data_IF_863712541250
#
_entry.id   IF_863712541250
#
_cell.length_a   1.000
_cell.length_b   1.000
_cell.length_c   1.000
_cell.angle_alpha   90.00
_cell.angle_beta   90.00
_cell.angle_gamma   90.00
#
_symmetry.space_group_name_H-M   'P 1'
#
loop_
_entity.id
_entity.type
_entity.pdbx_description
1 polymer ?
#
# COMPACT_ATOMS: atom_id res chain seq x y z
N UNK A 1 29.46 7.46 -6.11
CA UNK A 1 28.11 8.18 -6.41
C UNK A 1 27.42 7.10 -6.10
N UNK A 2 26.86 7.64 -5.57
CA UNK A 2 24.97 6.33 -5.08
C UNK A 2 25.00 5.33 -6.41
N UNK A 3 24.77 5.62 -7.69
CA UNK A 3 25.12 4.30 -8.74
C UNK A 3 25.91 3.23 -8.39
N UNK A 4 27.23 3.56 -8.50
CA UNK A 4 28.11 2.76 -8.16
C UNK A 4 28.22 1.72 -7.07
N UNK A 5 27.59 2.80 -6.03
CA UNK A 5 27.46 1.88 -4.55
C UNK A 5 26.20 1.23 -4.61
N UNK A 6 25.48 1.39 -5.17
CA UNK A 6 24.44 0.78 -5.82
C UNK A 6 24.66 -0.91 -6.48
N UNK A 7 25.76 -0.50 -7.35
CA UNK A 7 25.80 -1.81 -8.50
C UNK A 7 26.25 -2.30 -7.78
N UNK A 8 27.44 -2.40 -6.87
CA UNK A 8 28.72 -2.97 -6.08
C UNK A 8 27.79 -4.17 -4.98
N UNK A 9 26.57 -3.28 -4.30
CA UNK A 9 26.23 -3.87 -3.55
C UNK A 9 25.05 -4.91 -4.53
N UNK A 10 24.66 -4.58 -5.48
CA UNK A 10 23.74 -5.45 -6.19
C UNK A 10 24.18 -7.03 -6.29
N UNK A 11 25.59 -6.81 -7.08
CA UNK A 11 26.71 -7.55 -7.18
C UNK A 11 26.69 -8.53 -6.16
N UNK A 12 27.63 -8.16 -4.88
CA UNK A 12 27.62 -8.82 -3.78
C UNK A 12 26.36 -9.18 -3.48
N UNK A 13 24.98 -8.84 -3.55
CA UNK A 13 24.06 -9.47 -3.01
C UNK A 13 23.54 -10.86 -4.06
N UNK A 14 23.75 -11.09 -5.19
CA UNK A 14 24.29 -11.54 -6.80
C UNK A 14 24.33 -12.46 -6.01
N UNK A 15 26.06 -12.55 -5.95
CA UNK A 15 26.89 -13.62 -5.57
C UNK A 15 26.35 -14.41 -4.55
N UNK A 16 25.75 -13.54 -3.52
CA UNK A 16 25.86 -14.42 -2.10
C UNK A 16 23.99 -15.04 -2.50
N UNK A 17 22.68 -14.46 -3.32
CA UNK A 17 21.91 -16.00 -3.99
C UNK A 17 22.68 -16.50 -4.33
N UNK A 18 23.81 -16.61 -5.40
CA UNK A 18 23.80 -17.95 -6.58
C UNK A 18 24.75 -19.10 -5.33
N UNK A 19 25.17 -18.15 -4.28
CA UNK A 19 25.82 -19.05 -3.02
C UNK A 19 24.40 -20.09 -2.71
N UNK A 20 23.74 -18.98 -2.21
CA UNK A 20 22.36 -19.95 -1.43
C UNK A 20 21.84 -20.31 -2.09
N UNK A 21 21.70 -20.74 -3.60
CA UNK A 21 20.89 -21.38 -4.52
C UNK A 21 21.61 -22.29 -4.97
N UNK A 22 22.89 -22.70 -4.68
CA UNK A 22 23.96 -23.61 -5.58
C UNK A 22 24.08 -23.39 -7.37
N UNK A 23 23.52 -22.37 -7.84
CA UNK A 23 23.37 -22.26 -8.66
C UNK A 23 23.57 -20.51 -9.26
N UNK A 24 23.99 -20.10 -10.85
CA UNK A 24 23.34 -19.22 -11.02
C UNK A 24 22.36 -18.87 -11.47
N UNK A 25 21.22 -18.09 -12.23
CA UNK A 25 20.43 -17.60 -12.43
C UNK A 25 19.97 -16.29 -12.32
N UNK A 26 19.02 -15.85 -13.53
CA UNK A 26 18.08 -14.45 -13.26
C UNK A 26 16.99 -14.29 -12.16
N UNK A 27 18.06 -13.07 -11.45
CA UNK A 27 16.75 -13.04 -10.16
C UNK A 27 15.87 -11.91 -10.17
N UNK A 28 16.11 -11.43 -11.39
CA UNK A 28 14.59 -10.61 -11.85
C UNK A 28 14.20 -11.69 -12.66
N UNK A 29 14.15 -12.67 -12.98
CA UNK A 29 13.05 -13.43 -13.90
C UNK A 29 12.29 -13.96 -12.15
N UNK A 30 10.91 -14.00 -12.79
CA UNK A 30 9.92 -14.43 -11.66
C UNK A 30 10.19 -15.69 -11.80
N UNK A 31 10.07 -16.49 -12.99
CA UNK A 31 10.22 -17.45 -13.71
C UNK A 31 11.29 -19.07 -13.16
N UNK A 32 12.73 -18.03 -13.02
CA UNK A 32 13.38 -18.92 -12.84
C UNK A 32 14.21 -19.22 -11.10
N UNK A 33 13.55 -17.43 -10.37
CA UNK A 33 13.60 -17.39 -9.14
C UNK A 33 12.50 -18.87 -8.64
N UNK A 34 11.27 -18.45 -9.31
CA UNK A 34 10.22 -19.65 -8.53
C UNK A 34 10.59 -20.75 -8.83
N UNK A 35 11.70 -21.45 -9.76
CA UNK A 35 12.18 -22.66 -10.30
C UNK A 35 13.35 -22.96 -9.15
N UNK A 36 14.05 -21.92 -8.76
CA UNK A 36 15.41 -22.16 -7.59
C UNK A 36 14.60 -22.02 -6.21
N UNK A 37 13.74 -21.28 -5.78
CA UNK A 37 12.69 -21.68 -4.47
C UNK A 37 11.85 -22.76 -4.34
N UNK A 38 11.63 -22.94 -5.67
CA UNK A 38 10.63 -24.45 -5.23
C UNK A 38 10.76 -25.58 -5.73
N UNK A 39 11.36 -25.37 -6.93
CA UNK A 39 12.25 -27.47 -7.48
C UNK A 39 13.68 -27.27 -6.60
N UNK A 40 14.20 -26.20 -6.50
CA UNK A 40 15.98 -26.81 -6.26
C UNK A 40 15.83 -26.66 -4.36
N UNK A 41 15.02 -25.75 -3.95
CA UNK A 41 15.25 -25.86 -2.55
C UNK A 41 14.00 -26.25 -1.89
N UNK A 42 13.19 -26.90 -2.74
CA UNK A 42 12.08 -27.60 -1.80
C UNK A 42 11.01 -26.42 -0.85
N UNK A 43 11.61 -24.97 -1.01
CA UNK A 43 10.48 -24.14 0.32
C UNK A 43 8.95 -24.51 -0.13
N UNK A 44 8.13 -23.99 0.34
CA UNK A 44 6.89 -24.87 0.59
C UNK A 44 6.45 -23.34 -0.37
N UNK A 45 5.36 -23.97 -1.26
CA UNK A 45 4.58 -22.66 -2.24
C UNK A 45 3.77 -22.32 -1.71
N UNK A 46 3.30 -20.92 -1.21
CA UNK A 46 2.10 -20.52 -0.85
C UNK A 46 1.24 -20.05 -1.70
N UNK A 47 0.81 -19.83 -3.30
CA UNK A 47 0.53 -18.89 -4.24
C UNK A 47 0.98 -19.28 -5.54
N UNK A 48 -0.64 -19.58 -6.41
CA UNK A 48 -0.11 -19.69 -7.51
C UNK A 48 -0.66 -18.55 -8.21
N UNK A 49 0.06 -18.10 -8.93
CA UNK A 49 -0.29 -17.57 -10.48
C UNK A 49 -0.86 -17.68 -11.63
N UNK A 50 -1.53 -17.33 -13.14
CA UNK A 50 -1.85 -18.02 -14.20
C UNK A 50 -0.30 -17.61 -14.76
N UNK A 51 0.67 -17.76 -14.14
CA UNK A 51 1.88 -17.76 -14.89
C UNK A 51 2.92 -18.71 -14.38
N UNK A 52 2.46 -19.34 -13.16
CA UNK A 52 3.43 -20.23 -12.53
C UNK A 52 3.13 -20.11 -10.57
N UNK A 53 3.91 -20.40 -10.25
CA UNK A 53 4.10 -20.33 -8.82
C UNK A 53 4.60 -18.59 -8.34
N UNK A 54 4.11 -18.40 -7.45
CA UNK A 54 4.33 -16.94 -7.05
C UNK A 54 5.11 -16.71 -6.25
N UNK A 55 6.41 -15.29 -6.61
CA UNK A 55 7.44 -14.96 -5.87
C UNK A 55 7.13 -13.13 -5.35
N UNK A 56 6.02 -12.92 -5.44
CA UNK A 56 6.06 -11.36 -4.79
C UNK A 56 6.23 -11.45 -3.48
N UNK A 57 6.11 -10.27 -3.05
CA UNK A 57 6.82 -9.48 -1.64
C UNK A 57 6.28 -10.34 -0.76
N UNK A 58 4.75 -10.76 -0.61
CA UNK A 58 4.30 -11.36 0.47
C UNK A 58 4.65 -12.77 0.46
N UNK A 59 5.00 -13.50 -0.52
CA UNK A 59 5.77 -14.81 -0.69
C UNK A 59 6.75 -14.92 -0.25
N UNK A 60 7.72 -13.74 -0.58
CA UNK A 60 9.28 -14.01 0.00
C UNK A 60 9.30 -13.82 1.38
N UNK A 61 8.66 -12.83 1.89
CA UNK A 61 8.51 -12.05 3.20
C UNK A 61 8.00 -13.69 3.96
N UNK A 62 7.06 -14.51 3.71
CA UNK A 62 7.03 -15.54 4.33
C UNK A 62 7.73 -16.87 4.39
N UNK A 63 8.96 -16.78 3.09
CA UNK A 63 9.74 -17.68 2.70
C UNK A 63 11.11 -16.89 3.33
N UNK A 64 11.45 -15.84 3.58
CA UNK A 64 12.59 -15.41 4.55
C UNK A 64 12.44 -15.47 6.11
N UNK A 65 11.59 -16.22 6.56
CA UNK A 65 11.32 -16.79 8.12
C UNK A 65 11.99 -18.55 7.81
N UNK A 66 12.35 -18.90 6.64
CA UNK A 66 12.25 -20.18 6.36
C UNK A 66 13.92 -20.71 5.88
N UNK A 67 14.38 -19.55 5.10
CA UNK A 67 15.54 -19.71 4.00
C UNK A 67 16.03 -17.88 3.75
N UNK A 68 16.89 -17.88 4.23
CA UNK A 68 17.70 -16.44 4.03
C UNK A 68 17.79 -15.68 3.17
N UNK A 69 17.77 -16.80 1.80
CA UNK A 69 17.91 -16.96 0.30
C UNK A 69 16.56 -15.93 0.24
N UNK A 70 15.40 -15.90 0.26
CA UNK A 70 14.29 -15.21 0.12
C UNK A 70 14.14 -13.49 0.65
N UNK A 71 14.62 -13.57 1.50
CA UNK A 71 15.12 -12.32 2.18
C UNK A 71 16.49 -11.66 1.30
N UNK A 72 17.20 -12.03 0.60
CA UNK A 72 18.37 -11.71 -0.13
C UNK A 72 17.68 -11.17 -1.16
N UNK A 73 17.20 -12.09 -1.92
CA UNK A 73 15.89 -11.68 -2.92
C UNK A 73 15.20 -10.05 -3.17
N UNK A 74 14.62 -10.43 -1.75
CA UNK A 74 13.64 -9.05 -1.93
C UNK A 74 14.85 -7.69 -1.84
N UNK A 75 16.01 -7.67 -0.88
CA UNK A 75 16.91 -6.88 -0.95
C UNK A 75 17.46 -6.51 -2.52
N UNK A 76 17.73 -7.53 -3.35
CA UNK A 76 17.87 -7.34 -4.49
C UNK A 76 17.32 -6.76 -5.26
N UNK A 77 16.45 -7.14 -5.79
CA UNK A 77 15.45 -6.26 -6.16
C UNK A 77 14.70 -5.35 -5.61
N UNK A 78 14.81 -4.91 -4.57
CA UNK A 78 14.75 -3.28 -4.11
C UNK A 78 16.12 -2.34 -5.01
N UNK A 79 17.54 -3.36 -4.66
CA UNK A 79 18.42 -1.97 -5.20
C UNK A 79 18.02 -2.40 -6.71
N UNK A 80 17.75 -3.36 -7.28
CA UNK A 80 17.94 -3.08 -8.91
C UNK A 80 16.74 -2.45 -8.93
N UNK A 81 15.75 -2.17 -8.62
CA UNK A 81 14.48 -0.89 -8.71
C UNK A 81 15.52 0.12 -8.44
N UNK A 82 15.47 0.29 -7.05
CA UNK A 82 16.00 1.84 -6.83
C UNK A 82 17.02 2.32 -7.91
N UNK A 83 17.94 1.47 -8.20
CA UNK A 83 18.70 1.98 -9.36
C UNK A 83 18.16 2.27 -10.94
N UNK A 84 17.88 1.61 -11.17
CA UNK A 84 17.43 1.39 -12.54
C UNK A 84 15.97 2.12 -12.95
N UNK A 85 15.50 2.69 -11.80
CA UNK A 85 14.25 3.34 -11.99
C UNK A 85 14.35 5.07 -11.58
N UNK A 86 15.01 4.86 -10.58
CA UNK A 86 15.47 6.66 -9.91
C UNK A 86 16.59 7.42 -10.24
N UNK A 87 17.60 6.25 -9.75
CA UNK A 87 19.44 6.53 -9.70
C UNK A 87 19.73 6.98 -11.20
N UNK A 88 19.53 5.68 -12.47
CA UNK A 88 20.42 5.81 -13.13
C UNK A 88 19.23 6.70 -14.41
N UNK A 89 17.75 7.09 -14.13
CA UNK A 89 17.02 7.58 -14.84
C UNK A 89 16.37 8.78 -14.17
N UNK A 90 16.62 9.39 -13.21
CA UNK A 90 15.93 10.64 -12.87
C UNK A 90 16.73 11.99 -13.54
N UNK A 91 18.44 11.50 -13.55
CA UNK A 91 19.50 12.15 -13.58
C UNK A 91 19.00 12.59 -15.47
N UNK A 92 18.83 11.28 -16.06
CA UNK A 92 18.30 11.85 -17.65
C UNK A 92 17.16 11.95 -17.76
N UNK A 93 16.47 12.93 -17.02
CA UNK A 93 15.20 13.12 -17.33
C UNK A 93 15.37 14.67 -16.82
N UNK A 94 16.10 15.27 -16.03
CA UNK A 94 16.29 16.49 -16.37
C UNK A 94 16.32 17.51 -17.43
N UNK A 95 15.67 18.07 -17.48
CA UNK A 95 15.43 19.90 -18.47
C UNK A 95 16.89 20.58 -18.16
N UNK A 96 18.04 20.59 -18.91
CA UNK A 96 18.93 21.13 -18.99
C UNK A 96 19.09 22.31 -18.73
N UNK A 97 17.96 23.51 -19.36
CA UNK A 97 17.67 24.50 -19.55
C UNK A 97 17.00 24.83 -17.97
N UNK A 98 15.86 23.68 -17.44
CA UNK A 98 15.63 24.55 -15.88
C UNK A 98 16.69 23.67 -14.79
N UNK A 99 17.02 22.45 -14.98
CA UNK A 99 17.45 21.82 -13.59
C UNK A 99 16.53 21.13 -12.92
N UNK A 100 15.24 20.96 -13.95
CA UNK A 100 14.23 20.17 -12.83
C UNK A 100 13.50 18.96 -13.40
N UNK A 101 13.36 18.26 -12.88
CA UNK A 101 12.26 17.08 -13.59
C UNK A 101 10.85 17.35 -13.48
N UNK A 102 10.19 17.61 -14.96
CA UNK A 102 8.80 17.75 -15.16
C UNK A 102 8.38 16.40 -14.71
N UNK A 103 7.28 16.04 -14.25
CA UNK A 103 6.65 14.75 -14.16
C UNK A 103 5.00 15.17 -14.36
N UNK A 104 4.35 14.24 -15.51
CA UNK A 104 3.07 13.96 -15.93
C UNK A 104 1.97 14.08 -15.36
N UNK A 105 0.96 14.36 -14.65
CA UNK A 105 -0.30 14.15 -13.13
C UNK A 105 -1.42 13.95 -14.47
N UNK A 106 -1.48 12.57 -14.26
CA UNK A 106 -2.49 11.93 -15.13
C UNK A 106 -3.81 11.84 -14.17
N UNK A 107 -5.34 12.46 -14.49
CA UNK A 107 -6.01 12.56 -13.59
C UNK A 107 -7.83 11.97 -14.06
N UNK A 108 -7.79 10.82 -14.82
CA UNK A 108 -8.37 9.82 -15.91
C UNK A 108 -8.13 8.46 -15.85
N UNK A 109 -6.80 7.96 -15.08
CA UNK A 109 -6.12 6.55 -15.23
C UNK A 109 -6.85 5.73 -14.22
N UNK A 110 -6.87 6.20 -12.88
CA UNK A 110 -7.19 5.56 -12.13
C UNK A 110 -9.03 5.50 -11.63
N UNK A 111 -9.14 3.86 -11.85
CA UNK A 111 -10.63 4.19 -11.71
C UNK A 111 -11.29 4.37 -10.59
N UNK A 112 -10.56 4.74 -9.78
CA UNK A 112 -11.21 5.27 -7.96
C UNK A 112 -10.40 6.47 -7.77
N UNK A 113 -10.38 7.37 -8.69
CA UNK A 113 -10.08 9.27 -9.08
C UNK A 113 -8.65 9.24 -8.64
N UNK A 114 -7.73 8.20 -8.10
CA UNK A 114 -6.33 8.79 -7.86
C UNK A 114 -5.56 9.39 -8.78
N UNK A 115 -5.05 10.42 -9.08
CA UNK A 115 -4.06 11.36 -9.54
C UNK A 115 -3.26 10.20 -9.97
N UNK A 116 -2.66 9.61 -10.98
CA UNK A 116 -1.02 9.10 -11.16
C UNK A 116 -0.46 10.00 -11.69
N UNK A 117 0.76 9.45 -11.54
CA UNK A 117 2.09 10.30 -12.04
C UNK A 117 2.74 9.18 -12.74
N UNK A 118 3.18 9.92 -13.76
CA UNK A 118 4.20 9.10 -15.42
C UNK A 118 5.26 10.07 -15.85
N UNK A 119 6.40 9.71 -15.99
CA UNK A 119 7.05 10.41 -16.82
C UNK A 119 8.27 11.27 -16.33
N UNK A 120 8.82 11.36 -15.20
CA UNK A 120 8.89 9.52 -14.24
C UNK A 120 7.71 9.75 -13.31
N UNK A 121 7.22 8.69 -12.55
CA UNK A 121 6.38 8.59 -11.26
C UNK A 121 7.27 8.71 -10.34
N UNK A 122 6.84 10.32 -9.97
CA UNK A 122 7.45 10.53 -8.53
C UNK A 122 6.39 10.27 -6.91
N UNK A 123 5.07 9.47 -7.23
CA UNK A 123 4.37 9.08 -6.35
C UNK A 123 5.27 8.15 -5.38
N UNK A 124 5.79 7.29 -6.30
CA UNK A 124 6.19 6.16 -5.30
C UNK A 124 8.08 5.87 -5.13
N UNK A 125 8.88 7.12 -4.61
CA UNK A 125 9.73 7.53 -4.76
C UNK A 125 9.99 6.57 -3.00
N UNK A 126 10.75 5.61 -2.65
CA UNK A 126 11.44 5.00 -1.53
C UNK A 126 11.37 5.52 -0.55
N UNK A 127 10.82 5.65 0.53
CA UNK A 127 11.33 6.39 2.18
C UNK A 127 11.71 5.17 3.14
N UNK A 128 11.30 3.61 2.85
CA UNK A 128 11.64 3.19 3.90
C UNK A 128 13.28 2.53 4.44
N UNK A 129 14.10 2.63 3.30
CA UNK A 129 15.19 2.30 3.53
C UNK A 129 16.06 3.52 3.34
N UNK A 130 17.38 3.19 3.54
CA UNK A 130 18.14 4.40 3.52
C UNK A 130 18.50 4.81 2.17
N UNK A 131 18.72 3.82 1.35
CA UNK A 131 18.69 4.01 -0.28
C UNK A 131 17.94 5.00 -1.04
N UNK A 132 16.48 4.44 -0.52
CA UNK A 132 15.29 5.36 -0.61
C UNK A 132 15.46 7.04 -0.24
N UNK A 133 15.86 6.54 1.12
CA UNK A 133 15.95 8.45 1.84
C UNK A 133 16.78 9.00 1.29
N UNK A 134 18.23 8.46 0.68
CA UNK A 134 19.05 9.20 -0.13
C UNK A 134 18.71 9.82 -1.73
N UNK A 135 17.66 8.77 -2.30
CA UNK A 135 17.56 9.55 -3.29
C UNK A 135 16.48 10.33 -2.99
N UNK A 136 15.09 10.83 -1.86
CA UNK A 136 14.64 11.43 -1.48
C UNK A 136 15.68 13.26 -1.37
N UNK A 137 16.89 12.99 -0.69
CA UNK A 137 17.35 13.63 -0.29
C UNK A 137 17.97 14.35 -1.39
N UNK A 138 18.40 14.20 -2.95
CA UNK A 138 18.69 15.06 -4.12
C UNK A 138 17.01 15.67 -5.00
N UNK A 139 16.05 15.31 -4.00
CA UNK A 139 15.26 16.61 -4.28
C UNK A 139 15.27 17.53 -3.27
N UNK A 140 15.88 18.45 -3.75
CA UNK A 140 15.82 19.97 -3.19
C UNK A 140 15.23 21.04 -3.71
N UNK A 141 14.60 22.24 -2.83
CA UNK A 141 14.45 22.83 -3.00
C UNK A 141 14.44 24.22 -4.24
N UNK A 142 14.73 24.89 -4.93
CA UNK A 142 14.79 26.03 -5.29
C UNK A 142 15.64 26.91 -4.54
N UNK A 143 16.12 27.72 -5.07
CA UNK A 143 16.92 28.91 -4.20
C UNK A 143 16.28 29.18 -3.35
N UNK A 144 16.39 29.58 -2.30
CA UNK A 144 15.34 30.65 -1.27
C UNK A 144 14.03 29.91 -0.66
N UNK A 145 13.99 28.47 -1.05
CA UNK A 145 12.77 27.93 -1.30
C UNK A 145 13.04 27.41 0.19
N UNK A 146 11.84 26.30 0.87
CA UNK A 146 12.28 25.18 1.45
C UNK A 146 10.78 24.30 1.05
N UNK A 147 10.99 22.96 0.90
CA UNK A 147 10.27 21.66 0.73
C UNK A 147 9.38 21.68 2.00
N UNK A 148 8.24 21.62 1.78
CA UNK A 148 7.46 21.37 2.83
C UNK A 148 6.19 20.19 2.56
N UNK A 149 6.65 19.07 3.71
CA UNK A 149 5.50 17.66 3.63
C UNK A 149 4.07 17.72 4.03
N UNK A 150 2.99 17.72 3.75
CA UNK A 150 1.89 17.92 4.31
C UNK A 150 1.24 16.56 4.05
N UNK A 151 1.12 15.38 5.04
CA UNK A 151 -0.24 14.56 5.15
C UNK A 151 -0.97 14.26 6.19
N UNK A 152 -2.02 13.63 5.29
CA UNK A 152 -3.46 13.69 6.27
C UNK A 152 -2.97 12.61 7.46
N UNK A 153 -3.49 12.94 8.57
CA UNK A 153 -3.09 11.64 10.02
C UNK A 153 -4.75 10.74 9.84
N UNK A 154 -4.16 9.72 9.19
CA UNK A 154 -5.27 8.77 9.13
C UNK A 154 -6.62 8.65 8.30
N UNK A 155 -6.47 9.08 7.11
CA UNK A 155 -7.92 9.92 5.94
C UNK A 155 -8.75 8.74 6.17
N UNK A 156 -8.34 7.24 5.31
CA UNK A 156 -9.15 6.51 5.50
C UNK A 156 -9.70 6.10 6.48
N UNK A 157 -9.39 6.24 7.85
CA UNK A 157 -10.39 5.52 8.83
C UNK A 157 -11.07 7.00 9.32
N UNK A 158 -10.87 8.08 9.07
CA UNK A 158 -11.75 8.99 9.38
C UNK A 158 -13.13 9.24 9.05
N UNK A 159 -12.76 9.22 7.08
CA UNK A 159 -13.73 9.06 6.09
C UNK A 159 -14.59 7.74 6.76
N UNK A 160 -13.64 6.87 6.97
CA UNK A 160 -14.75 5.13 7.70
C UNK A 160 -15.80 5.72 8.69
N UNK A 161 -14.73 6.03 9.51
CA UNK A 161 -16.00 7.01 10.82
C UNK A 161 -17.37 7.62 10.00
N UNK A 162 -16.96 8.55 9.26
CA UNK A 162 -17.82 9.62 8.89
C UNK A 162 -19.17 8.83 8.14
N UNK A 163 -18.62 8.06 7.10
CA UNK A 163 -19.69 7.29 6.11
C UNK A 163 -20.47 6.09 6.72
N UNK A 164 -19.72 6.11 8.08
CA UNK A 164 -20.38 4.59 8.99
C UNK A 164 -21.03 5.12 10.21
N UNK A 165 -20.78 6.58 10.18
CA UNK A 165 -21.45 7.21 11.42
C UNK A 165 -21.13 6.03 12.48
N UNK A 166 -20.59 5.42 12.75
CA UNK A 166 -19.76 4.33 13.93
C UNK A 166 -19.67 5.49 15.15
N UNK A 167 -20.38 5.31 16.02
CA UNK A 167 -19.92 6.29 17.65
C UNK A 167 -18.87 5.93 18.15
N UNK A 168 -18.26 5.08 18.55
CA UNK A 168 -17.18 4.24 18.93
C UNK A 168 -16.28 4.56 18.26
N UNK A 169 -15.97 4.78 16.90
CA UNK A 169 -14.92 4.78 16.26
C UNK A 169 -14.84 6.52 15.82
N UNK A 170 -16.21 7.36 15.34
CA UNK A 170 -16.09 8.77 16.01
C UNK A 170 -15.38 9.51 17.00
N UNK A 171 -16.15 9.11 18.30
CA UNK A 171 -15.39 9.39 19.70
C UNK A 171 -13.94 8.93 19.66
N UNK A 172 -13.45 8.18 19.08
CA UNK A 172 -11.93 7.45 19.37
C UNK A 172 -11.12 8.85 18.37
N UNK A 173 -11.48 9.38 17.39
CA UNK A 173 -10.87 10.11 16.29
C UNK A 173 -11.47 11.75 16.75
N UNK A 174 -12.51 11.83 17.81
CA UNK A 174 -12.45 13.20 18.50
C UNK A 174 -11.78 13.46 19.70
N UNK A 175 -11.04 11.82 20.58
CA UNK A 175 -9.99 12.15 21.41
C UNK A 175 -8.88 12.50 21.22
N UNK A 176 -8.66 12.20 19.66
CA UNK A 176 -7.08 12.02 18.99
C UNK A 176 -6.53 10.48 19.64
N UNK A 177 -7.05 9.47 19.93
CA UNK A 177 -6.97 8.36 19.81
C UNK A 177 -6.43 7.31 19.14
N UNK A 178 -5.20 6.81 18.89
CA UNK A 178 -4.90 6.29 17.69
C UNK A 178 -5.48 4.89 17.83
N UNK A 179 -6.04 4.79 16.86
CA UNK A 179 -7.38 4.14 16.67
C UNK A 179 -6.88 2.49 16.34
N UNK A 180 -5.26 2.18 15.86
CA UNK A 180 -4.39 1.20 15.54
C UNK A 180 -4.45 0.45 17.22
N UNK A 181 -3.53 1.26 18.15
CA UNK A 181 -3.77 0.79 19.51
C UNK A 181 -4.82 0.29 20.00
N UNK A 182 -5.94 1.46 19.71
CA UNK A 182 -7.16 0.68 20.51
C UNK A 182 -7.84 -0.60 20.01
N UNK A 183 -7.48 -0.70 18.81
CA UNK A 183 -7.96 -1.69 17.90
C UNK A 183 -7.46 -3.02 18.53
N UNK A 184 -5.96 -3.04 18.60
CA UNK A 184 -5.08 -3.91 19.40
C UNK A 184 -5.03 -4.59 21.10
N UNK A 185 -5.25 -3.42 22.01
CA UNK A 185 -6.03 -3.70 23.09
C UNK A 185 -7.23 -4.81 22.79
N UNK A 186 -7.87 -4.51 22.27
CA UNK A 186 -9.55 -4.87 21.74
C UNK A 186 -9.43 -6.61 21.06
N UNK A 187 -8.64 -6.58 19.76
CA UNK A 187 -8.10 -8.20 19.33
C UNK A 187 -7.81 -8.81 19.99
N UNK A 188 -6.29 -8.29 20.82
CA UNK A 188 -5.33 -9.33 21.29
C UNK A 188 -5.82 -9.26 22.76
N UNK A 189 -6.90 -8.51 23.20
CA UNK A 189 -7.34 -8.93 24.99
C UNK A 189 -5.77 -8.55 25.80
N UNK A 190 -5.24 -7.62 25.23
CA UNK A 190 -4.10 -6.69 26.37
C UNK A 190 -4.24 -5.42 26.86
N UNK A 191 -3.83 -4.95 28.06
CA UNK A 191 -3.94 -3.60 28.42
C UNK A 191 -3.23 -2.56 27.21
N UNK A 192 -3.17 -1.54 27.44
CA UNK A 192 -2.54 -0.55 26.63
C UNK A 192 -1.02 -0.48 27.02
N UNK A 193 -0.86 -0.31 27.82
CA UNK A 193 0.73 -0.67 28.25
C UNK A 193 1.62 -1.47 28.07
N UNK A 194 0.73 -2.94 27.27
CA UNK A 194 1.22 -4.31 26.95
C UNK A 194 0.99 -4.22 25.50
N UNK A 195 0.64 -2.79 24.47
CA UNK A 195 0.56 -3.16 23.14
C UNK A 195 2.37 -2.87 22.73
N UNK A 196 2.86 -3.86 22.46
CA UNK A 196 3.89 -3.57 21.97
C UNK A 196 3.71 -2.79 20.08
N UNK A 197 5.30 -2.05 19.92
CA UNK A 197 5.33 -1.93 18.33
C UNK A 197 4.37 -2.73 16.98
N UNK A 198 5.00 -4.64 17.55
CA UNK A 198 4.23 -5.31 16.88
C UNK A 198 2.98 -5.22 17.06
N UNK A 199 2.38 -5.32 18.01
CA UNK A 199 0.87 -5.59 17.83
C UNK A 199 0.45 -4.96 17.61
N UNK A 200 0.29 -3.23 17.46
CA UNK A 200 0.02 -2.14 16.89
C UNK A 200 0.21 -2.18 15.30
N UNK A 201 1.03 -3.13 15.07
CA UNK A 201 1.83 -3.25 13.44
C UNK A 201 0.98 -4.44 12.93
N UNK A 202 0.38 -5.47 14.18
CA UNK A 202 -0.72 -6.46 13.44
C UNK A 202 -1.81 -5.85 13.46
N UNK A 203 -2.45 -5.06 14.55
CA UNK A 203 -3.63 -4.44 14.12
C UNK A 203 -3.85 -3.56 13.39
N UNK A 204 -2.66 -2.88 13.07
CA UNK A 204 -2.76 -2.17 11.84
C UNK A 204 -2.84 -2.90 10.50
N UNK A 205 -2.98 -3.87 10.35
CA UNK A 205 -3.24 -5.04 9.39
C UNK A 205 -4.32 -5.44 9.19
N UNK A 206 -4.79 -5.40 10.62
CA UNK A 206 -6.27 -5.83 10.99
C UNK A 206 -6.99 -4.82 10.42
N UNK A 207 -7.18 -3.59 10.97
CA UNK A 207 -7.57 -2.55 10.73
C UNK A 207 -7.83 -2.19 9.75
N UNK A 208 -7.04 -2.06 8.43
CA UNK A 208 -6.73 -1.82 7.03
C UNK A 208 -7.42 -3.43 6.26
N UNK A 209 -7.42 -4.56 6.80
CA UNK A 209 -7.74 -5.92 6.18
C UNK A 209 -9.27 -5.50 6.19
N UNK A 210 -9.59 -5.79 7.57
CA UNK A 210 -11.70 -5.43 8.05
C UNK A 210 -11.66 -4.48 7.37
N UNK A 211 -11.73 -2.76 7.90
CA UNK A 211 -12.35 -1.76 6.59
C UNK A 211 -12.42 -2.08 5.30
N UNK A 212 -11.02 -2.59 4.63
CA UNK A 212 -11.00 -2.94 3.06
C UNK A 212 -11.99 -4.14 2.91
N UNK A 213 -12.77 -5.22 3.55
CA UNK A 213 -13.20 -6.22 3.68
C UNK A 213 -12.80 -7.31 3.02
N UNK A 214 -11.38 -7.67 3.43
CA UNK A 214 -10.37 -8.74 3.65
C UNK A 214 -11.18 -9.52 4.35
N UNK A 215 -10.92 -11.21 3.04
CA UNK A 215 -11.56 -12.26 3.84
C UNK A 215 -10.72 -12.79 5.04
N UNK A 216 -11.20 -13.88 5.83
CA UNK A 216 -10.19 -14.11 6.50
C UNK A 216 -9.44 -15.26 6.08
N UNK A 217 -9.50 -15.93 5.13
CA UNK A 217 -8.30 -15.85 4.18
C UNK A 217 -7.46 -15.20 3.96
N UNK A 218 -7.53 -14.04 3.35
CA UNK A 218 -6.78 -12.84 3.13
C UNK A 218 -5.73 -12.50 4.26
N UNK A 219 -6.50 -12.38 5.27
CA UNK A 219 -6.18 -11.81 6.84
C UNK A 219 -5.37 -12.64 7.12
N UNK A 220 -5.52 -14.38 7.00
CA UNK A 220 -4.81 -15.43 8.05
C UNK A 220 -3.43 -15.22 7.27
N UNK A 221 -3.19 -14.91 5.79
CA UNK A 221 -1.96 -15.54 5.16
C UNK A 221 -1.38 -13.80 5.20
N UNK A 222 -1.80 -12.90 5.08
CA UNK A 222 -0.76 -11.41 5.73
C UNK A 222 -0.16 -11.56 6.99
N UNK A 223 -1.46 -12.16 7.69
CA UNK A 223 -0.63 -12.14 9.34
C UNK A 223 -0.19 -13.57 9.96
N UNK A 224 0.23 -14.65 8.95
CA UNK A 224 0.81 -15.90 9.34
C UNK A 224 0.23 -16.34 10.39
N UNK A 225 -0.95 -16.25 10.29
CA UNK A 225 -2.15 -17.04 11.83
C UNK A 225 -3.03 -17.97 10.89
N UNK A 226 -3.59 -18.77 12.03
CA UNK A 226 -4.97 -19.78 11.54
C UNK A 226 -6.13 -19.02 10.73
N UNK A 227 -6.83 -19.11 10.04
CA UNK A 227 -7.66 -18.97 9.49
C UNK A 227 -8.93 -18.96 10.75
N UNK A 228 -8.74 -19.34 11.71
CA UNK A 228 -9.68 -19.32 12.86
C UNK A 228 -9.55 -18.40 13.74
N UNK A 229 -8.24 -18.14 14.10
CA UNK A 229 -7.59 -16.49 14.25
C UNK A 229 -8.18 -15.18 14.12
N UNK A 230 -7.74 -15.51 12.25
CA UNK A 230 -8.63 -14.35 11.48
C UNK A 230 -9.73 -14.07 11.60
N UNK A 231 -10.81 -15.27 11.68
CA UNK A 231 -12.31 -15.00 12.32
C UNK A 231 -12.52 -14.35 13.18
N UNK A 232 -12.03 -14.58 14.16
CA UNK A 232 -11.81 -14.22 15.53
C UNK A 232 -11.73 -13.03 15.30
N UNK A 233 -10.06 -12.59 15.13
CA UNK A 233 -10.15 -10.85 14.82
C UNK A 233 -10.91 -10.04 14.00
N UNK A 234 -11.34 -10.63 13.01
CA UNK A 234 -12.60 -10.12 12.58
C UNK A 234 -13.99 -9.85 12.69
N UNK A 235 -14.59 -10.83 13.81
CA UNK A 235 -15.44 -10.66 14.55
C UNK A 235 -15.08 -9.67 15.50
N UNK A 236 -13.96 -9.30 16.30
CA UNK A 236 -13.99 -8.62 17.36
C UNK A 236 -13.83 -7.18 17.04
N UNK A 237 -13.62 -7.09 16.04
CA UNK A 237 -13.48 -5.47 15.13
C UNK A 237 -14.91 -5.44 14.68
N UNK A 238 -15.60 -6.49 14.40
CA UNK A 238 -16.97 -5.88 13.56
C UNK A 238 -17.97 -5.74 14.94
N UNK A 239 -17.42 -6.73 16.42
CA UNK A 239 -18.19 -6.01 17.25
C UNK A 239 -17.92 -5.05 18.37
N UNK A 240 -16.72 -4.19 18.10
CA UNK A 240 -16.62 -3.14 18.23
C UNK A 240 -17.01 -1.98 17.52
N UNK A 241 -17.44 -2.23 16.18
CA UNK A 241 -17.54 -0.96 15.28
C UNK A 241 -18.66 -1.97 14.70
N UNK A 242 -20.17 -1.80 14.95
CA UNK A 242 -21.20 -2.20 14.72
C UNK A 242 -21.44 -1.84 13.26
N UNK A 243 -21.31 -0.31 13.26
CA UNK A 243 -22.05 0.10 11.97
C UNK A 243 -21.16 0.37 10.59
N UNK A 244 -19.53 -0.03 10.95
CA UNK A 244 -18.98 -0.66 10.41
C UNK A 244 -19.32 -2.00 9.16
N UNK A 245 -19.66 -2.90 9.92
CA UNK A 245 -20.29 -4.32 9.43
C UNK A 245 -21.50 -4.02 8.53
N UNK A 246 -22.39 -3.26 9.27
CA UNK A 246 -23.73 -2.94 8.68
C UNK A 246 -23.55 -2.18 7.35
N UNK A 247 -22.48 -0.98 7.12
CA UNK A 247 -22.44 -0.03 5.99
C UNK A 247 -21.95 -1.26 4.88
N UNK A 248 -20.75 -2.28 5.30
CA UNK A 248 -19.82 -3.10 4.02
C UNK A 248 -21.40 -3.97 3.81
N UNK A 249 -21.79 -4.26 4.59
CA UNK A 249 -23.02 -5.55 3.60
C UNK A 249 -23.89 -4.24 3.33
N UNK A 250 -24.64 -3.46 3.82
CA UNK A 250 -25.43 -2.40 2.74
C UNK A 250 -24.87 -1.70 0.96
N UNK A 251 -23.09 -1.38 1.42
CA UNK A 251 -22.79 -1.33 0.17
C UNK A 251 -22.48 -2.25 -1.00
N UNK A 252 -22.44 -3.55 -0.63
CA UNK A 252 -22.46 -4.72 -1.49
C UNK A 252 -23.30 -5.28 -2.03
N UNK A 253 -24.99 -4.76 -1.25
CA UNK A 253 -26.15 -5.35 -1.82
C UNK A 253 -26.43 -4.40 -2.59
N UNK A 254 -25.96 -2.49 -2.44
CA UNK A 254 -26.22 -1.50 -3.15
C UNK A 254 -25.70 -2.01 -4.85
N UNK A 255 -24.25 -1.93 -4.67
CA UNK A 255 -23.59 -2.41 -6.18
C UNK A 255 -23.99 -3.75 -6.29
N UNK A 256 -24.89 -4.74 -5.94
CA UNK A 256 -25.39 -5.83 -6.88
C UNK A 256 -27.27 -5.75 -7.32
N UNK A 257 -27.57 -4.54 -6.59
CA UNK A 257 -28.40 -3.92 -6.91
C UNK A 257 -29.02 -2.78 -8.27
N UNK A 258 -27.71 -1.77 -8.13
CA UNK A 258 -27.55 -0.84 -8.55
C UNK A 258 -26.54 -0.91 -10.17
N UNK A 259 -25.42 -1.95 -10.17
CA UNK A 259 -24.02 -2.28 -10.60
C UNK A 259 -23.11 -1.16 -10.67
N UNK A 260 -22.99 -0.25 -9.70
CA UNK A 260 -22.04 0.57 -9.52
C UNK A 260 -22.21 0.82 -7.60
N UNK A 261 -20.64 1.44 -7.49
CA UNK A 261 -21.35 2.23 -6.15
C UNK A 261 -20.24 3.82 -6.05
N UNK A 262 -21.01 4.69 -5.41
CA UNK A 262 -20.51 6.14 -5.58
C UNK A 262 -19.45 6.39 -4.28
N UNK A 263 -18.73 7.59 -4.33
CA UNK A 263 -18.46 8.25 -3.50
C UNK A 263 -19.08 9.27 -2.77
N UNK A 264 -18.32 9.90 -1.74
CA UNK A 264 -19.19 11.19 -0.85
C UNK A 264 -20.04 12.14 -1.64
N UNK A 265 -19.13 12.28 -2.93
CA UNK A 265 -18.45 13.55 -4.16
C UNK A 265 -19.40 12.86 -5.64
N UNK A 266 -20.49 11.95 -4.99
CA UNK A 266 -20.92 11.06 -5.99
C UNK A 266 -20.44 10.67 -7.45
N UNK A 267 -18.81 10.62 -7.16
CA UNK A 267 -18.05 9.78 -8.98
C UNK A 267 -18.78 8.24 -8.60
N UNK A 268 -18.88 7.97 -9.73
CA UNK A 268 -19.00 6.45 -9.54
C UNK A 268 -17.79 5.69 -10.14
N UNK A 269 -18.20 4.26 -9.56
CA UNK A 269 -17.41 2.85 -10.26
C UNK A 269 -18.20 2.14 -10.50
N UNK A 270 -18.83 2.01 -12.07
CA UNK A 270 -19.14 0.38 -12.67
C UNK A 270 -18.42 -0.77 -12.16
N UNK A 271 -19.20 -2.10 -11.68
CA UNK A 271 -18.66 -3.19 -11.53
C UNK A 271 -19.56 -4.35 -12.00
N UNK A 272 -19.22 -4.21 -13.75
CA UNK A 272 -20.29 -5.35 -14.45
C UNK A 272 -19.82 -7.02 -14.26
N UNK A 273 -18.93 -6.94 -13.58
CA UNK A 273 -18.31 -8.45 -13.27
C UNK A 273 -19.85 -9.00 -11.68
N UNK A 274 -20.24 -7.78 -11.16
CA UNK A 274 -21.36 -8.20 -10.33
C UNK A 274 -22.62 -9.45 -11.15
N UNK A 275 -22.31 -8.81 -12.15
CA UNK A 275 -23.48 -9.40 -12.97
C UNK A 275 -23.14 -10.62 -14.21
N UNK A 276 -21.59 -10.83 -14.01
CA UNK A 276 -20.97 -12.45 -14.44
C UNK A 276 -21.59 -13.22 -14.88
N UNK A 277 -22.26 -14.19 -14.95
CA UNK A 277 -22.70 -15.68 -15.33
C UNK A 277 -21.86 -16.25 -15.08
N UNK A 278 -20.25 -16.12 -15.11
CA UNK A 278 -19.50 -17.00 -14.34
C UNK A 278 -19.57 -16.40 -12.89
N UNK A 279 -19.52 -18.09 -12.03
CA UNK A 279 -19.92 -17.92 -10.87
C UNK A 279 -18.16 -17.33 -9.66
N UNK A 280 -17.17 -17.73 -10.38
CA UNK A 280 -15.62 -17.46 -9.65
C UNK A 280 -15.85 -15.75 -10.10
N UNK A 281 -16.11 -15.04 -11.56
CA UNK A 281 -15.73 -13.92 -11.74
C UNK A 281 -16.92 -12.81 -10.28
N UNK A 282 -17.79 -13.55 -10.44
CA UNK A 282 -18.97 -12.55 -9.57
C UNK A 282 -18.83 -13.04 -8.04
N UNK A 283 -18.05 -13.71 -7.38
CA UNK A 283 -17.72 -14.12 -6.39
C UNK A 283 -16.23 -13.34 -5.80
N UNK A 284 -15.60 -13.23 -6.94
CA UNK A 284 -13.98 -12.38 -6.95
C UNK A 284 -14.62 -10.54 -6.74
N UNK A 285 -15.21 -10.45 -7.95
CA UNK A 285 -15.74 -9.13 -7.88
C UNK A 285 -16.74 -8.75 -6.63
N UNK A 286 -17.14 -9.74 -6.33
CA UNK A 286 -18.24 -8.92 -4.80
C UNK A 286 -17.10 -9.16 -3.67
N UNK A 287 -15.90 -10.09 -3.75
CA UNK A 287 -14.73 -10.20 -2.61
C UNK A 287 -14.09 -9.13 -2.48
N UNK A 288 -13.77 -8.46 -3.75
CA UNK A 288 -13.11 -7.20 -3.76
C UNK A 288 -13.59 -5.73 -3.69
N UNK A 289 -15.10 -6.21 -3.32
CA UNK A 289 -16.34 -4.50 -3.82
C UNK A 289 -15.76 -3.75 -2.54
N UNK A 290 -15.73 -4.50 -1.56
CA UNK A 290 -15.57 -3.31 -0.19
C UNK A 290 -14.53 -3.02 -0.05
N UNK A 291 -13.15 -3.11 -0.46
CA UNK A 291 -11.79 -2.99 -0.70
C UNK A 291 -12.42 -1.62 -1.57
N UNK A 292 -12.78 -1.65 -2.77
CA UNK A 292 -13.39 -1.23 -4.09
C UNK A 292 -13.84 0.21 -3.58
N UNK A 293 -15.13 -0.16 -3.16
CA UNK A 293 -16.19 1.03 -2.64
C UNK A 293 -15.32 1.81 -1.45
N UNK A 294 -14.62 0.90 -0.68
CA UNK A 294 -14.30 2.10 0.01
C UNK A 294 -12.74 2.79 -0.40
N UNK A 295 -12.06 2.54 -1.38
CA UNK A 295 -11.18 3.25 -1.99
C UNK A 295 -11.87 4.35 -2.50
N UNK A 296 -13.00 3.81 -3.66
CA UNK A 296 -13.45 4.65 -4.46
C UNK A 296 -13.56 5.99 -3.47
N UNK A 297 -14.75 5.76 -2.04
CA UNK A 297 -15.46 6.95 -1.13
C UNK A 297 -13.81 7.08 -0.33
N UNK A 298 -12.84 7.25 -0.45
CA UNK A 298 -11.73 8.26 0.17
C UNK A 298 -10.96 9.15 -0.99
N UNK A 299 -11.44 8.41 -1.83
CA UNK A 299 -10.83 9.47 -3.04
C UNK A 299 -11.56 10.74 -3.39
N UNK A 300 -12.67 10.98 -3.05
CA UNK A 300 -13.56 11.97 -2.93
C UNK A 300 -12.62 13.31 -2.02
N UNK A 301 -12.19 12.90 -0.68
CA UNK A 301 -12.04 14.09 -0.01
C UNK A 301 -10.28 14.19 0.16
N UNK A 302 -9.72 13.30 -0.66
CA UNK A 302 -7.88 13.57 -0.77
C UNK A 302 -8.05 14.30 -2.21
N UNK A 303 -8.67 14.64 -2.83
CA UNK A 303 -8.11 15.30 -4.45
C UNK A 303 -8.96 16.34 -4.46
N UNK A 304 -8.17 17.14 -3.42
CA UNK A 304 -8.19 18.64 -2.99
C UNK A 304 -7.32 19.09 -4.04
N UNK A 305 -7.17 19.24 -5.24
CA UNK A 305 -5.60 20.36 -5.69
C UNK A 305 -5.92 21.53 -4.89
N UNK A 306 -4.80 21.99 -4.28
CA UNK A 306 -4.66 22.98 -3.65
C UNK A 306 -5.16 24.34 -4.03
N UNK A 307 -6.42 24.78 -3.78
CA UNK A 307 -7.31 25.98 -4.16
C UNK A 307 -5.60 27.03 -3.37
N UNK A 308 -4.78 27.71 -4.94
CA UNK A 308 -3.87 28.73 -4.07
C UNK A 308 -4.88 29.61 -3.99
N UNK A 309 -3.71 30.57 -2.71
CA UNK A 309 -4.44 31.45 -1.42
C UNK A 309 -5.29 32.85 -2.70
N UNK A 310 -6.10 32.35 -2.16
CA UNK A 310 -7.30 33.84 -2.51
C UNK A 310 -6.37 35.13 -1.80
N UNK A 311 -6.15 35.82 -3.40
CA UNK A 311 -5.76 37.37 -3.41
C UNK A 311 -5.54 37.89 -1.34
N UNK A 312 -4.15 37.70 -0.79
CA UNK A 312 -3.71 37.93 0.27
C UNK A 312 -2.63 37.27 1.52
N UNK A 313 -1.52 37.81 0.79
CA UNK A 313 -0.81 37.97 2.23
C UNK A 313 0.62 37.03 2.78
N UNK A 314 0.52 35.76 1.52
CA UNK A 314 2.17 34.74 1.53
C UNK A 314 2.64 34.86 0.25
N UNK A 315 4.07 34.89 -0.17
CA UNK A 315 4.76 34.57 -1.17
C UNK A 315 4.21 33.04 -1.67
N UNK A 316 4.10 33.30 -3.07
CA UNK A 316 3.34 31.93 -3.22
C UNK A 316 3.93 30.68 -3.19
N UNK A 317 3.03 29.62 -2.56
CA UNK A 317 3.30 28.06 -1.71
C UNK A 317 2.66 27.45 -3.57
N UNK A 318 3.44 27.38 -4.11
CA UNK A 318 3.30 26.50 -5.35
C UNK A 318 3.95 24.86 -4.86
N UNK A 319 2.81 24.20 -4.80
CA UNK A 319 2.85 22.89 -5.05
C UNK A 319 3.97 21.83 -5.75
N UNK A 320 4.74 21.87 -5.84
CA UNK A 320 5.61 20.97 -6.84
C UNK A 320 5.00 19.61 -7.20
N UNK A 321 4.55 19.05 -6.82
CA UNK A 321 4.58 17.49 -6.81
C UNK A 321 2.99 17.29 -5.44
N UNK A 322 2.00 16.72 -6.19
CA UNK A 322 0.76 15.43 -5.33
C UNK A 322 0.85 14.32 -5.59
N UNK A 323 1.39 13.97 -3.91
CA UNK A 323 1.40 12.79 -3.52
C UNK A 323 0.54 12.40 -2.68
N UNK A 324 -0.06 10.67 -3.39
CA UNK A 324 -1.65 10.70 -2.46
C UNK A 324 -1.11 10.07 -0.95
N UNK A 325 -2.11 10.30 0.25
CA UNK A 325 -1.38 9.92 1.50
C UNK A 325 -0.76 8.26 1.12
N UNK A 326 0.38 8.20 1.74
CA UNK A 326 0.91 7.31 1.39
C UNK A 326 0.77 6.43 2.95
N UNK A 327 0.56 5.39 2.88
CA UNK A 327 0.39 4.77 4.67
C UNK A 327 1.54 4.15 5.16
N UNK A 328 2.95 5.38 5.20
CA UNK A 328 3.31 4.79 5.87
C UNK A 328 3.39 6.46 6.80
N UNK A 329 2.66 6.25 7.95
CA UNK A 329 2.78 6.82 9.22
C UNK A 329 4.43 6.44 10.20
N UNK A 330 4.94 6.80 9.88
CA UNK A 330 6.47 6.88 10.13
C UNK A 330 6.98 8.18 10.01
N UNK A 331 6.56 9.21 10.77
CA UNK A 331 8.15 10.26 10.46
C UNK A 331 8.79 9.43 12.18
#
# INVERSE_FOLDING_TARGET
GLSRELAARIDALAREIYRLAGTEFNISSPRQVAFVLFEKLQLPALKKTKTGLSTDAEVLEYLAGQHEIAARIVEHRELVKLKSTYVDVLPRLVDPRTGRVHTTFNQTLAATGRISSAEPNLQNIPIRTEAGRQIRRAIIPADGCLLLGVDYSQIDLRVLAHITEDPTLLEAFARGDDVHTVTAMEVFNVPREAVTPELRRRAKVIVFGVAYGMSEFGLAAQLGITKTEAKRYIEAYYARYPRVRAYMQRIVEQARRDGYVTTLLHRRRYLPDLFSRNRVVREAATAGLTAEALRAVYQAVTNVGGRGPEKGSYPALRAPAGIHTGGSSER
#
